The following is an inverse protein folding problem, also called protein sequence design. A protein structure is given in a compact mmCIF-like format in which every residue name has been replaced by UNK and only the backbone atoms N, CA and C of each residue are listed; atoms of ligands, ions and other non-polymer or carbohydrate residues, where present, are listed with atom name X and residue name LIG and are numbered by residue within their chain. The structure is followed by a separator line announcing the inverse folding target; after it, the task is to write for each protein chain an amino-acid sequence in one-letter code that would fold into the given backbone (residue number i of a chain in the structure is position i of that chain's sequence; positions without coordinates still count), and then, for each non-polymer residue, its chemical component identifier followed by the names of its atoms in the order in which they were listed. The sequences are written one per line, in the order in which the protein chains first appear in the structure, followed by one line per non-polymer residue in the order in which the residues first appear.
data_IF_248498241606
#
_entry.id   IF_248498241606
#
_cell.length_a   1.000
_cell.length_b   1.000
_cell.length_c   1.000
_cell.angle_alpha   90.00
_cell.angle_beta   90.00
_cell.angle_gamma   90.00
#
_symmetry.space_group_name_H-M   'P 1'
#
loop_
_entity.id
_entity.type
_entity.pdbx_description
1 polymer ?
#
# COMPACT_ATOMS: atom_id res chain seq x y z
N UNK A 1 5.82 3.24 -5.05
CA UNK A 1 4.95 3.22 -5.83
C UNK A 1 5.51 1.99 -6.60
N UNK A 2 6.73 1.91 -7.65
CA UNK A 2 6.76 1.12 -9.46
C UNK A 2 7.09 -0.19 -8.78
N UNK A 3 8.05 -0.09 -7.36
CA UNK A 3 8.51 -1.64 -6.75
C UNK A 3 6.80 -2.78 -6.37
N UNK A 4 6.12 -1.73 -5.75
CA UNK A 4 5.00 -2.47 -5.46
C UNK A 4 4.39 -2.84 -6.95
N UNK A 5 3.70 -2.40 -7.62
CA UNK A 5 2.97 -2.29 -9.07
C UNK A 5 3.61 -2.98 -10.03
N UNK A 6 5.32 -3.41 -9.93
CA UNK A 6 5.65 -4.18 -10.75
C UNK A 6 5.82 -5.89 -10.12
N UNK A 7 5.53 -5.68 -8.59
CA UNK A 7 5.65 -7.06 -8.18
C UNK A 7 3.93 -7.58 -7.95
N UNK A 8 3.16 -6.87 -8.18
CA UNK A 8 2.01 -7.08 -8.25
C UNK A 8 1.50 -8.25 -9.61
N UNK A 9 2.42 -7.25 -10.28
CA UNK A 9 1.95 -8.09 -12.08
C UNK A 9 2.40 -8.82 -12.41
N UNK A 10 3.64 -9.08 -11.74
CA UNK A 10 4.83 -10.33 -11.54
C UNK A 10 4.04 -11.53 -10.80
N UNK A 11 3.27 -11.23 -9.56
CA UNK A 11 2.59 -12.38 -9.33
C UNK A 11 1.15 -12.68 -9.39
N UNK A 12 0.64 -11.50 -10.06
CA UNK A 12 -0.69 -11.86 -11.10
C UNK A 12 -0.18 -12.92 -12.18
N UNK A 13 0.66 -12.84 -12.56
CA UNK A 13 1.62 -13.07 -14.22
C UNK A 13 1.82 -15.04 -13.79
N UNK A 14 1.96 -14.80 -12.53
CA UNK A 14 2.35 -16.12 -12.22
C UNK A 14 0.96 -17.22 -11.80
N UNK A 15 -0.01 -16.34 -11.08
CA UNK A 15 -1.14 -17.16 -10.95
C UNK A 15 -1.96 -17.23 -12.27
N UNK A 16 -2.21 -16.49 -12.96
CA UNK A 16 -2.36 -16.77 -14.15
C UNK A 16 -1.97 -18.03 -14.96
N UNK A 17 -0.41 -17.99 -14.78
CA UNK A 17 0.36 -19.35 -15.30
C UNK A 17 -0.05 -20.30 -14.59
N UNK A 18 -1.08 -20.57 -13.89
CA UNK A 18 -1.20 -21.64 -12.73
C UNK A 18 0.18 -22.01 -11.95
N UNK A 19 0.80 -21.29 -11.61
CA UNK A 19 1.79 -21.51 -10.45
C UNK A 19 1.26 -21.29 -8.88
N UNK A 20 1.74 -22.03 -8.35
CA UNK A 20 1.68 -21.90 -6.66
C UNK A 20 2.18 -20.25 -6.29
N UNK A 21 1.56 -19.69 -5.65
CA UNK A 21 1.36 -18.14 -5.42
C UNK A 21 1.59 -17.93 -3.80
N UNK A 22 1.54 -19.00 -2.98
CA UNK A 22 0.95 -18.51 -1.49
C UNK A 22 2.13 -17.72 -0.89
N UNK A 23 3.47 -18.41 -1.01
CA UNK A 23 4.48 -17.01 -0.70
C UNK A 23 4.40 -16.09 -0.93
N UNK A 24 4.76 -15.99 -2.36
CA UNK A 24 4.94 -14.91 -2.97
C UNK A 24 3.73 -13.56 -3.03
N UNK A 25 2.14 -14.25 -2.63
CA UNK A 25 1.16 -13.36 -2.31
C UNK A 25 1.21 -12.94 -0.94
N UNK A 26 1.51 -13.39 -0.36
CA UNK A 26 2.14 -13.22 1.47
C UNK A 26 2.85 -11.96 1.31
N UNK A 27 3.95 -12.22 0.94
CA UNK A 27 5.14 -11.06 0.40
C UNK A 27 4.62 -9.95 0.38
N UNK A 28 3.86 -9.83 -1.61
CA UNK A 28 3.21 -9.05 -1.69
C UNK A 28 2.17 -8.05 -1.26
N UNK A 29 1.52 -8.57 0.05
CA UNK A 29 0.52 -7.90 0.95
C UNK A 29 1.35 -7.45 2.18
N UNK A 30 2.05 -8.20 2.26
CA UNK A 30 3.05 -7.27 3.16
C UNK A 30 4.02 -6.29 2.72
N UNK A 31 4.25 -6.53 1.95
CA UNK A 31 5.14 -5.46 1.29
C UNK A 31 4.84 -4.23 0.93
N UNK A 32 3.28 -4.36 -0.08
CA UNK A 32 2.21 -3.51 -0.57
C UNK A 32 1.54 -2.24 0.94
N UNK A 33 0.86 -3.17 2.03
CA UNK A 33 1.05 -2.79 3.28
C UNK A 33 1.88 -1.64 4.20
N UNK A 34 2.90 -2.61 3.73
CA UNK A 34 4.01 -1.12 4.50
C UNK A 34 4.16 -0.49 3.83
N UNK A 35 5.05 -0.40 2.80
CA UNK A 35 4.67 0.81 1.49
C UNK A 35 3.54 2.03 1.90
N UNK A 36 2.51 1.37 1.34
CA UNK A 36 1.20 2.48 1.46
C UNK A 36 1.41 3.14 2.89
N UNK A 37 1.79 2.17 3.84
CA UNK A 37 1.31 3.09 5.35
C UNK A 37 2.39 4.10 5.20
N UNK A 38 3.77 3.88 4.50
CA UNK A 38 4.73 5.24 4.96
C UNK A 38 4.52 6.43 3.82
N UNK A 39 3.64 5.99 2.96
CA UNK A 39 3.59 6.67 1.76
C UNK A 39 2.31 8.08 1.84
N UNK A 40 1.22 7.34 3.14
CA UNK A 40 0.52 7.92 3.77
C UNK A 40 0.43 8.69 4.92
N UNK A 41 1.97 8.43 5.49
CA UNK A 41 2.30 9.41 7.31
C UNK A 41 3.23 10.18 6.49
N UNK A 42 3.58 10.08 5.50
CA UNK A 42 4.59 11.21 4.53
C UNK A 42 3.96 12.19 4.24
N UNK A 43 2.63 11.54 3.50
CA UNK A 43 1.65 12.96 2.59
C UNK A 43 1.11 13.55 4.05
N UNK A 44 0.54 13.16 5.05
CA UNK A 44 0.23 13.58 5.63
C UNK A 44 0.95 14.51 6.52
N UNK A 45 2.01 14.12 6.90
CA UNK A 45 3.69 15.26 7.04
C UNK A 45 4.14 16.27 6.03
N UNK A 46 3.88 16.16 5.00
CA UNK A 46 4.09 17.09 4.42
C UNK A 46 2.87 17.90 3.93
N UNK A 47 1.19 18.10 4.43
CA UNK A 47 0.00 18.71 4.52
C UNK A 47 0.66 19.60 5.86
N UNK A 48 1.58 18.80 7.07
CA UNK A 48 1.47 19.58 8.00
C UNK A 48 0.02 19.57 9.15
N UNK A 49 -0.44 20.45 9.68
CA UNK A 49 -1.73 20.31 10.59
C UNK A 49 -3.32 20.18 9.63
N UNK A 50 -3.26 20.97 8.41
CA UNK A 50 -4.00 20.22 7.75
C UNK A 50 -4.05 19.09 6.84
N UNK A 51 -3.14 18.32 7.11
CA UNK A 51 -3.10 16.98 6.66
C UNK A 51 -3.92 16.15 7.77
N UNK A 52 -4.08 16.37 8.86
CA UNK A 52 -4.88 15.98 9.66
C UNK A 52 -6.39 16.19 9.80
N UNK A 53 -6.77 17.44 8.98
CA UNK A 53 -8.07 17.71 9.22
C UNK A 53 -9.08 17.13 7.99
N UNK A 54 -10.43 16.90 8.04
CA UNK A 54 -11.13 16.53 6.80
C UNK A 54 -11.71 16.82 6.18
N UNK A 55 -10.85 18.33 5.67
CA UNK A 55 -10.82 18.77 4.25
C UNK A 55 -10.21 18.61 3.54
N UNK A 56 -9.35 17.93 3.16
CA UNK A 56 -8.69 17.52 2.31
C UNK A 56 -8.54 15.38 2.49
N UNK A 57 -8.78 14.41 1.65
CA UNK A 57 -8.76 12.95 1.73
C UNK A 57 -7.53 12.60 2.53
N UNK A 58 -6.66 13.06 2.99
CA UNK A 58 -5.15 12.33 3.12
C UNK A 58 -5.40 11.81 4.60
N UNK A 59 -6.19 12.27 5.55
CA UNK A 59 -6.58 12.06 6.74
C UNK A 59 -6.94 10.89 6.88
N UNK A 60 -8.22 10.44 5.77
CA UNK A 60 -8.65 9.06 5.56
C UNK A 60 -7.84 8.37 5.27
N UNK A 61 -7.13 8.74 3.70
CA UNK A 61 -6.24 7.15 3.66
C UNK A 61 -5.20 7.07 4.51
N UNK A 62 -4.73 8.13 5.47
CA UNK A 62 -3.91 7.70 6.62
C UNK A 62 -4.78 6.59 7.91
N UNK A 63 -5.63 6.74 7.96
CA UNK A 63 -6.58 6.05 8.66
C UNK A 63 -6.64 4.61 8.14
N UNK A 64 -7.14 4.92 7.38
CA UNK A 64 -7.67 3.36 6.25
C UNK A 64 -6.41 2.22 6.19
N UNK A 65 -5.41 2.65 5.90
CA UNK A 65 -3.85 2.26 5.82
C UNK A 65 -3.88 1.51 6.91
N UNK A 66 -3.64 1.83 8.05
CA UNK A 66 -3.22 1.53 9.33
C UNK A 66 -4.23 0.43 9.54
N UNK A 67 -5.76 0.40 9.14
CA UNK A 67 -5.98 -0.90 9.51
C UNK A 67 -5.58 -2.09 8.14
N UNK A 68 -5.03 -2.04 7.48
CA UNK A 68 -4.52 -3.17 6.56
C UNK A 68 -3.18 -3.63 6.89
N UNK A 69 -2.90 -3.34 8.07
CA UNK A 69 -1.45 -3.75 8.61
C UNK A 69 -1.78 -5.32 9.03
#
# INVERSE_FOLDING_TARGET
LAAARAFLYTTARRKVAGCSIQKEAAMLKHFTSNMACRVASRAVEWLGGVGFTEAYPVEKFYRDVKIGK
#
